data_IF_211246502565
#
_entry.id   IF_211246502565
#
_cell.length_a   1.000
_cell.length_b   1.000
_cell.length_c   1.000
_cell.angle_alpha   90.00
_cell.angle_beta   90.00
_cell.angle_gamma   90.00
#
_symmetry.space_group_name_H-M   'P 1'
#
loop_
_entity.id
_entity.type
_entity.pdbx_description
1 polymer ?
#
# COMPACT_ATOMS: atom_id res chain seq x y z
N UNK A 1 -4.64 12.07 -17.92
CA UNK A 1 -4.84 11.54 -16.53
C UNK A 1 -4.32 12.02 -15.51
N UNK A 2 -5.55 12.10 -14.24
CA UNK A 2 -4.88 13.20 -13.42
C UNK A 2 -3.96 12.43 -12.06
N UNK A 3 -2.91 12.77 -11.69
CA UNK A 3 -2.07 12.14 -10.77
C UNK A 3 -1.70 13.08 -9.79
N UNK A 4 -2.36 12.75 -7.92
CA UNK A 4 -2.14 13.40 -7.21
C UNK A 4 -1.22 12.57 -5.90
N UNK A 5 0.25 13.64 -5.86
CA UNK A 5 1.00 13.23 -5.04
C UNK A 5 1.12 13.59 -3.88
N UNK A 6 1.67 13.00 -2.89
CA UNK A 6 1.15 13.32 -1.30
C UNK A 6 2.93 12.31 -0.33
N UNK A 7 3.34 13.27 -0.31
CA UNK A 7 4.55 13.32 0.58
C UNK A 7 5.12 14.56 1.17
N UNK A 8 5.28 14.26 2.32
CA UNK A 8 5.90 15.60 3.54
C UNK A 8 7.46 16.04 3.36
N UNK A 9 8.16 15.12 1.84
CA UNK A 9 9.19 15.83 1.42
C UNK A 9 8.98 16.52 0.59
N UNK A 10 9.97 17.51 0.30
CA UNK A 10 9.30 18.85 -0.99
C UNK A 10 10.27 18.16 -2.05
N UNK A 11 11.74 17.77 -1.62
CA UNK A 11 12.45 16.92 -2.71
C UNK A 11 11.81 16.01 -3.40
N UNK A 12 11.08 15.26 -3.02
CA UNK A 12 10.47 13.73 -3.44
C UNK A 12 9.17 14.36 -4.48
N UNK A 13 8.53 15.21 -3.97
CA UNK A 13 7.46 15.99 -4.73
C UNK A 13 8.48 16.53 -6.11
N UNK A 14 9.08 17.37 -5.70
CA UNK A 14 9.56 17.95 -6.73
C UNK A 14 10.11 17.19 -7.73
N UNK A 15 11.02 15.96 -7.81
CA UNK A 15 11.43 15.11 -8.40
C UNK A 15 10.69 14.44 -9.25
N UNK A 16 9.17 13.70 -8.32
CA UNK A 16 8.15 13.47 -9.12
C UNK A 16 7.63 14.36 -9.87
N UNK A 17 7.17 15.27 -10.12
CA UNK A 17 6.58 16.48 -11.07
C UNK A 17 7.48 16.70 -12.26
N UNK A 18 8.81 16.90 -11.84
CA UNK A 18 9.77 17.47 -12.86
C UNK A 18 9.83 16.03 -14.00
N UNK A 19 10.12 14.25 -13.43
CA UNK A 19 9.89 13.21 -13.70
C UNK A 19 8.75 13.27 -15.12
N UNK A 20 7.89 13.28 -14.14
CA UNK A 20 5.98 13.25 -14.68
C UNK A 20 6.16 14.56 -16.02
N UNK A 21 5.81 15.83 -15.60
CA UNK A 21 5.93 16.53 -16.32
C UNK A 21 6.46 16.56 -18.26
N UNK A 22 7.43 15.64 -18.22
CA UNK A 22 8.05 15.46 -19.18
C UNK A 22 6.54 14.93 -20.19
N UNK A 23 5.90 14.15 -19.58
CA UNK A 23 4.42 14.12 -20.42
C UNK A 23 3.13 14.61 -20.99
N UNK A 24 2.73 15.43 -21.60
CA UNK A 24 1.88 16.60 -22.06
C UNK A 24 1.15 16.01 -22.11
N UNK A 25 0.18 14.92 -21.48
CA UNK A 25 -0.93 13.89 -20.97
C UNK A 25 -1.12 13.85 -19.72
N UNK A 26 -0.34 14.53 -18.55
CA UNK A 26 -0.77 14.47 -17.08
C UNK A 26 -1.06 15.78 -16.57
N UNK A 27 -1.93 15.53 -16.24
CA UNK A 27 -2.67 16.33 -15.01
C UNK A 27 -1.69 16.28 -13.78
N UNK A 28 -0.75 16.90 -13.10
CA UNK A 28 -0.27 16.70 -11.78
C UNK A 28 -0.62 17.60 -10.64
N UNK A 29 -1.02 17.51 -9.42
CA UNK A 29 -1.40 17.98 -8.32
C UNK A 29 -0.05 17.64 -7.33
N UNK A 30 0.18 18.21 -6.34
CA UNK A 30 1.05 17.36 -4.99
C UNK A 30 0.78 18.48 -3.80
N UNK A 31 0.43 17.67 -2.90
CA UNK A 31 0.03 17.94 -1.39
C UNK A 31 1.72 17.32 -0.25
N UNK A 32 1.86 18.12 0.74
CA UNK A 32 2.36 17.74 1.62
C UNK A 32 2.07 16.85 2.62
N UNK A 33 0.68 16.81 3.02
CA UNK A 33 -0.18 16.52 4.30
C UNK A 33 -1.11 15.16 3.43
N UNK A 34 -1.48 14.15 4.12
CA UNK A 34 -2.53 13.18 3.73
C UNK A 34 -3.90 14.14 4.38
N UNK A 35 -3.95 15.36 5.62
CA UNK A 35 -4.97 16.20 6.32
C UNK A 35 -5.27 16.87 4.30
N UNK A 36 -4.59 17.45 3.91
CA UNK A 36 -4.62 18.64 2.72
C UNK A 36 -5.22 17.49 1.58
N UNK A 37 -4.58 16.15 1.22
CA UNK A 37 -5.10 15.33 0.36
C UNK A 37 -6.33 14.86 0.09
N UNK A 38 -7.20 15.04 1.38
CA UNK A 38 -8.42 14.88 1.85
C UNK A 38 -9.34 15.71 0.85
N UNK A 39 -8.90 16.77 1.44
CA UNK A 39 -9.41 17.58 0.43
C UNK A 39 -9.14 18.18 -0.98
N UNK A 40 -8.42 18.01 -1.36
CA UNK A 40 -7.30 17.96 -2.53
C UNK A 40 -8.39 16.57 -3.41
N UNK A 41 -8.84 15.66 -3.13
CA UNK A 41 -9.04 14.63 -3.13
C UNK A 41 -10.63 14.95 -3.64
N UNK A 42 -11.21 15.43 -3.20
CA UNK A 42 -12.81 16.41 -3.31
C UNK A 42 -12.62 16.96 -5.04
N UNK A 43 -12.00 17.96 -4.77
CA UNK A 43 -11.49 19.20 -6.07
C UNK A 43 -11.15 18.76 -7.15
N UNK A 44 -9.73 17.44 -7.00
CA UNK A 44 -9.14 17.27 -8.05
C UNK A 44 -9.88 15.90 -8.82
N UNK A 45 -10.56 15.00 -8.02
CA UNK A 45 -10.64 13.92 -8.61
C UNK A 45 -9.66 12.93 -9.18
N UNK A 46 -8.30 12.48 -8.33
CA UNK A 46 -7.40 12.13 -9.29
C UNK A 46 -7.70 10.96 -9.90
N UNK A 47 -7.47 10.10 -10.86
CA UNK A 47 -7.09 8.78 -11.61
C UNK A 47 -6.00 7.84 -10.33
N UNK A 48 -5.35 8.62 -10.32
CA UNK A 48 -3.88 8.34 -9.71
C UNK A 48 -3.45 8.37 -8.43
N UNK A 49 -3.52 7.97 -7.59
CA UNK A 49 -2.82 8.90 -6.04
C UNK A 49 -1.59 7.98 -6.08
N UNK A 50 -0.12 8.78 -5.65
CA UNK A 50 1.01 8.41 -5.20
C UNK A 50 1.07 8.79 -3.94
N UNK A 51 1.08 8.12 -2.86
CA UNK A 51 1.39 8.32 -1.48
C UNK A 51 2.24 7.60 -0.18
N UNK A 52 3.22 8.37 0.29
CA UNK A 52 3.96 8.10 1.16
C UNK A 52 3.30 7.81 2.75
N UNK A 53 3.28 6.66 3.10
CA UNK A 53 2.81 6.42 4.30
C UNK A 53 3.78 6.05 5.35
N UNK A 54 5.04 5.89 5.33
CA UNK A 54 6.03 5.52 6.45
C UNK A 54 5.39 6.22 7.37
N UNK A 55 5.34 7.34 7.85
CA UNK A 55 5.51 8.07 8.77
C UNK A 55 3.94 7.12 9.69
N UNK A 56 2.83 6.94 9.09
CA UNK A 56 1.84 6.05 9.51
C UNK A 56 2.03 4.98 10.03
N UNK A 57 3.16 3.96 9.10
CA UNK A 57 3.50 2.87 9.50
C UNK A 57 4.27 2.67 10.97
N UNK A 58 4.54 3.72 11.82
CA UNK A 58 5.57 3.81 12.96
C UNK A 58 4.17 3.80 13.81
N UNK A 59 3.25 4.19 14.21
CA UNK A 59 2.02 4.40 14.85
C UNK A 59 1.20 3.16 14.65
N UNK A 60 1.27 2.07 16.16
CA UNK A 60 -0.05 0.82 16.39
C UNK A 60 -1.35 1.12 15.89
N UNK A 61 -1.61 2.55 16.86
CA UNK A 61 -2.62 2.94 16.76
C UNK A 61 -4.17 3.45 16.20
N UNK A 62 -4.93 3.64 16.47
CA UNK A 62 -6.12 3.68 15.14
C UNK A 62 -5.83 5.20 14.99
N UNK A 63 -5.33 5.26 13.38
CA UNK A 63 -5.41 6.62 13.03
C UNK A 63 -6.88 7.16 12.19
N UNK A 64 -7.76 8.15 12.63
CA UNK A 64 -9.15 8.32 12.24
C UNK A 64 -8.56 9.44 11.00
N UNK A 65 -7.91 10.07 10.95
CA UNK A 65 -7.00 10.72 9.48
C UNK A 65 -6.47 10.18 8.69
N UNK A 66 -5.75 8.83 8.74
CA UNK A 66 -5.92 8.23 7.82
C UNK A 66 -7.09 7.02 7.32
N UNK A 67 -7.70 6.24 7.77
CA UNK A 67 -9.07 6.05 7.31
C UNK A 67 -9.89 7.19 6.86
N UNK A 68 -9.97 8.37 7.35
CA UNK A 68 -10.77 9.34 6.56
C UNK A 68 -10.37 9.16 5.08
N UNK A 69 -9.26 9.17 5.09
CA UNK A 69 -7.79 9.82 4.07
C UNK A 69 -8.63 8.46 2.55
N UNK A 70 -8.48 6.89 3.06
CA UNK A 70 -8.36 6.15 2.66
C UNK A 70 -10.18 5.82 1.97
N UNK A 71 -10.89 5.93 2.96
CA UNK A 71 -12.25 6.32 2.84
C UNK A 71 -12.47 7.68 1.47
N UNK A 72 -12.38 8.81 1.15
CA UNK A 72 -11.99 9.36 -0.06
C UNK A 72 -11.39 9.32 -0.99
N UNK A 73 -10.33 8.07 -1.03
CA UNK A 73 -10.06 7.71 -2.29
C UNK A 73 -10.75 7.23 -3.83
N UNK A 74 -11.73 6.85 -3.03
CA UNK A 74 -13.08 6.14 -3.99
C UNK A 74 -12.38 5.21 -5.10
N UNK A 75 -12.70 5.41 -6.13
CA UNK A 75 -11.87 4.14 -7.03
C UNK A 75 -10.78 4.78 -7.69
N UNK A 76 -9.91 5.74 -6.94
CA UNK A 76 -8.63 6.32 -7.61
C UNK A 76 -7.85 5.12 -7.63
N UNK A 77 -6.55 4.65 -8.31
CA UNK A 77 -5.97 3.72 -7.83
C UNK A 77 -4.73 4.35 -7.25
N UNK A 78 -4.01 3.79 -6.45
CA UNK A 78 -3.59 4.26 -5.10
C UNK A 78 -2.40 3.33 -4.75
N UNK A 79 -0.93 3.63 -4.88
CA UNK A 79 0.00 3.43 -4.87
C UNK A 79 0.64 4.05 -3.25
N UNK A 80 0.53 3.31 -2.41
CA UNK A 80 1.33 3.50 -1.34
C UNK A 80 3.14 2.99 -1.41
N UNK A 81 3.96 4.66 -1.49
CA UNK A 81 4.90 3.60 -0.86
C UNK A 81 6.07 4.02 0.57
N UNK A 82 6.63 3.18 0.81
CA UNK A 82 7.18 3.25 2.00
C UNK A 82 9.06 3.57 2.08
N UNK A 83 9.21 4.48 2.27
CA UNK A 83 10.48 4.86 3.36
C UNK A 83 10.87 3.36 4.06
N UNK A 84 11.23 2.30 2.82
CA UNK A 84 12.15 1.26 4.24
C UNK A 84 12.07 0.22 2.88
N UNK A 85 13.32 -0.44 3.44
CA UNK A 85 14.09 -1.57 2.39
C UNK A 85 12.88 -2.74 1.99
N UNK A 86 11.48 -2.50 2.79
CA UNK A 86 10.32 -3.84 2.46
C UNK A 86 9.13 -3.27 2.18
N UNK A 87 8.04 -3.83 1.36
CA UNK A 87 7.86 -5.21 0.77
C UNK A 87 9.64 -5.20 -0.21
N UNK A 88 9.89 -6.69 -0.37
CA UNK A 88 11.05 -6.83 -0.77
C UNK A 88 10.62 -7.38 -2.00
N UNK A 89 9.95 -6.68 -3.31
CA UNK A 89 9.45 -6.55 -4.47
C UNK A 89 9.75 -5.68 -5.54
N UNK A 90 9.92 -5.86 -6.18
CA UNK A 90 10.48 -4.77 -7.66
C UNK A 90 9.02 -4.15 -8.25
N UNK A 91 7.97 -4.85 -8.20
CA UNK A 91 6.31 -4.47 -8.90
C UNK A 91 5.74 -4.44 -7.67
N UNK A 92 5.13 -3.37 -7.28
CA UNK A 92 4.07 -2.97 -6.55
C UNK A 92 3.32 -4.51 -5.86
N UNK A 93 3.09 -4.53 -4.87
CA UNK A 93 2.33 -5.75 -4.23
C UNK A 93 0.67 -5.15 -4.10
N UNK A 94 -0.01 -5.95 -4.60
CA UNK A 94 -1.54 -5.33 -4.99
C UNK A 94 -2.50 -5.76 -3.44
N UNK A 95 -2.79 -5.27 -2.74
CA UNK A 95 -3.60 -5.29 -1.11
C UNK A 95 -4.96 -5.80 -1.65
N UNK A 96 -5.60 -5.07 -2.54
CA UNK A 96 -6.70 -4.55 -3.24
C UNK A 96 -6.72 -4.45 -4.75
N UNK A 97 -8.27 -4.51 -5.59
CA UNK A 97 -8.37 -4.04 -6.32
C UNK A 97 -7.74 -2.98 -6.88
N UNK A 98 -7.42 -1.58 -6.29
CA UNK A 98 -7.27 -0.38 -6.33
C UNK A 98 -6.11 -0.09 -5.67
N UNK A 99 -5.69 -0.54 -4.76
CA UNK A 99 -4.44 -0.12 -3.63
C UNK A 99 -3.75 -1.26 -3.99
N UNK A 100 -2.13 -0.56 -4.38
CA UNK A 100 -0.99 -1.04 -4.39
C UNK A 100 0.16 -0.75 -3.06
N UNK A 101 1.38 -1.43 -2.66
CA UNK A 101 2.13 -1.31 -1.81
C UNK A 101 3.53 -1.11 -2.65
N UNK A 102 4.28 -0.40 -2.29
CA UNK A 102 5.96 -0.64 -3.34
C UNK A 102 6.68 0.09 -1.76
N UNK A 103 8.22 -0.56 -1.77
CA UNK A 103 9.12 0.01 -1.28
C UNK A 103 9.72 1.61 -2.18
N UNK A 104 9.86 2.38 -1.13
CA UNK A 104 10.42 3.85 -2.30
C UNK A 104 11.39 3.87 -3.45
N UNK A 105 12.60 2.94 -3.14
CA UNK A 105 13.45 2.58 -3.82
C UNK A 105 13.16 2.30 -5.62
N UNK A 106 11.68 1.80 -5.55
CA UNK A 106 11.07 1.33 -7.08
C UNK A 106 10.30 2.35 -7.12
N UNK A 107 9.92 3.15 -6.45
CA UNK A 107 9.24 4.63 -7.18
C UNK A 107 9.12 5.11 -8.78
N UNK A 108 10.83 5.13 -8.76
CA UNK A 108 10.99 5.90 -10.43
C UNK A 108 11.00 4.60 -11.82
N UNK A 109 10.48 3.30 -11.33
CA UNK A 109 10.15 2.19 -12.27
C UNK A 109 9.15 2.45 -12.16
N UNK A 110 7.67 2.48 -10.95
CA UNK A 110 6.78 3.08 -11.34
C UNK A 110 6.19 4.25 -11.93
N UNK A 111 6.85 5.20 -11.48
CA UNK A 111 6.73 6.22 -12.47
C UNK A 111 7.48 6.10 -13.95
N UNK A 112 7.93 5.47 -14.50
CA UNK A 112 8.35 5.11 -15.73
C UNK A 112 7.49 4.32 -16.19
N UNK A 113 6.73 3.40 -15.80
CA UNK A 113 5.05 2.65 -16.22
C UNK A 113 4.18 3.81 -16.08
N UNK A 114 4.15 4.86 -15.58
CA UNK A 114 2.88 5.84 -15.76
C UNK A 114 3.28 6.69 -17.02
N UNK A 115 4.60 7.15 -16.89
CA UNK A 115 5.00 7.73 -18.27
C UNK A 115 4.70 7.82 -19.88
N UNK A 116 4.55 6.47 -19.33
CA UNK A 116 4.44 5.82 -21.07
C UNK A 116 5.47 5.74 -21.75
N UNK A 117 6.51 5.40 -21.05
CA UNK A 117 7.98 5.24 -22.00
C UNK A 117 8.49 4.38 -22.36
N UNK A 118 7.89 3.38 -21.67
CA UNK A 118 7.94 1.93 -21.95
C UNK A 118 6.83 1.03 -22.63
N UNK A 119 7.12 0.92 -24.22
CA UNK A 119 6.17 0.51 -24.79
C UNK A 119 6.70 -1.30 -24.03
N UNK A 120 5.57 -2.10 -23.75
CA UNK A 120 5.40 -3.58 -23.35
C UNK A 120 5.79 -3.59 -21.80
N UNK A 121 5.31 -2.89 -20.97
CA UNK A 121 5.09 -3.03 -19.45
C UNK A 121 3.78 -3.31 -19.39
N UNK A 122 2.73 -4.08 -19.95
CA UNK A 122 1.44 -4.47 -19.51
C UNK A 122 1.61 -4.48 -17.84
N UNK A 123 0.84 -3.62 -16.85
CA UNK A 123 0.53 -4.07 -16.13
C UNK A 123 -0.42 -4.80 -16.56
N UNK A 124 -0.56 -5.90 -16.27
CA UNK A 124 -1.44 -6.95 -16.31
C UNK A 124 -2.38 -6.73 -15.01
N UNK A 125 -3.28 -6.16 -15.97
CA UNK A 125 -4.91 -6.54 -14.74
C UNK A 125 -5.55 -7.92 -15.30
N UNK A 126 -4.45 -8.73 -14.68
CA UNK A 126 -5.01 -10.05 -13.94
C UNK A 126 -6.28 -10.17 -13.57
N UNK A 127 -7.77 -10.33 -14.25
CA UNK A 127 -9.38 -10.35 -13.23
C UNK A 127 -9.05 -11.21 -12.55
N UNK A 128 -8.33 -10.71 -10.91
CA UNK A 128 -9.30 -11.39 -10.19
C UNK A 128 -9.52 -10.05 -8.84
N UNK A 129 -10.89 -10.45 -8.44
CA UNK A 129 -11.22 -9.55 -7.38
C UNK A 129 -10.89 -10.45 -6.19
N UNK A 130 -9.69 -10.53 -5.09
CA UNK A 130 -9.14 -11.22 -4.56
C UNK A 130 -8.31 -10.32 -3.66
N UNK A 131 -8.65 -10.29 -2.39
CA UNK A 131 -8.01 -9.03 -1.51
C UNK A 131 -6.81 -10.31 -1.05
N UNK A 132 -5.84 -9.86 -1.35
CA UNK A 132 -4.26 -10.14 -1.13
C UNK A 132 -4.27 -11.87 -0.46
N UNK A 133 -4.81 -11.30 0.58
CA UNK A 133 -4.93 -12.26 1.90
C UNK A 133 -6.69 -13.15 2.19
N UNK A 134 -6.53 -14.21 1.93
CA UNK A 134 -7.42 -15.48 2.32
C UNK A 134 -8.05 -14.19 3.56
N UNK A 135 -9.90 -15.21 3.94
CA UNK A 135 -10.32 -14.43 5.49
C UNK A 135 -9.42 -15.17 6.67
N UNK A 136 -8.85 -16.34 6.16
CA UNK A 136 -8.53 -17.56 7.35
C UNK A 136 -7.04 -16.63 7.53
N UNK A 137 -6.23 -16.10 6.56
CA UNK A 137 -4.86 -15.43 6.46
C UNK A 137 -5.12 -14.28 7.45
N UNK A 138 -6.23 -13.52 6.74
CA UNK A 138 -6.47 -12.46 7.58
C UNK A 138 -7.11 -12.38 9.07
N UNK A 139 -7.44 -13.29 9.11
CA UNK A 139 -8.05 -13.75 10.87
C UNK A 139 -6.68 -14.26 11.45
N UNK A 140 -5.80 -15.12 11.30
CA UNK A 140 -4.75 -15.40 11.92
C UNK A 140 -3.40 -14.27 11.48
N UNK A 141 -3.66 -13.42 10.65
CA UNK A 141 -2.86 -11.80 11.02
C UNK A 141 -3.69 -10.85 11.79
N UNK A 142 -4.54 -10.65 11.94
CA UNK A 142 -5.17 -10.05 13.00
C UNK A 142 -4.76 -10.57 14.69
N UNK A 143 -4.96 -12.30 14.75
CA UNK A 143 -4.40 -12.37 16.15
C UNK A 143 -2.79 -12.26 16.32
N UNK A 144 -2.16 -12.55 15.12
CA UNK A 144 -0.59 -12.33 15.47
C UNK A 144 -0.62 -10.91 15.57
N UNK A 145 -0.54 -10.15 15.17
CA UNK A 145 -0.48 -8.80 15.55
C UNK A 145 -0.76 -7.94 16.36
N UNK A 146 -2.09 -8.76 17.45
CA UNK A 146 -2.25 -8.35 19.00
C UNK A 146 -1.19 -9.09 19.54
N UNK A 147 0.14 -9.98 19.27
CA UNK A 147 0.92 -11.13 20.10
C UNK A 147 -0.11 -12.21 20.53
N UNK A 148 -0.93 -12.94 20.49
CA UNK A 148 -1.15 -14.04 20.28
C UNK A 148 -0.67 -15.61 20.26
N UNK A 149 -0.66 -15.92 21.20
CA UNK A 149 0.68 -16.87 20.48
C UNK A 149 0.02 -18.24 19.57
N UNK A 150 0.37 -18.88 19.18
CA UNK A 150 -0.28 -20.16 17.74
C UNK A 150 -1.41 -20.77 18.85
N UNK A 151 -0.79 -21.27 19.65
CA UNK A 151 -1.92 -22.62 20.54
C UNK A 151 -3.12 -21.83 20.72
N UNK A 152 -3.18 -20.67 20.98
CA UNK A 152 -4.84 -19.88 21.30
C UNK A 152 -4.98 -19.11 20.06
N UNK A 153 -4.42 -18.69 18.80
CA UNK A 153 -4.95 -18.78 17.73
C UNK A 153 -5.54 -19.95 17.28
N UNK A 154 -4.75 -21.06 17.15
CA UNK A 154 -4.83 -22.34 16.90
C UNK A 154 -6.64 -22.80 17.87
N UNK A 155 -6.27 -22.94 19.06
CA UNK A 155 -8.09 -23.09 19.48
C UNK A 155 -9.18 -21.84 19.34
N UNK A 156 -8.74 -20.81 19.00
CA UNK A 156 -10.38 -19.86 18.83
C UNK A 156 -10.45 -19.91 16.99
N UNK A 157 -9.27 -20.22 16.07
CA UNK A 157 -9.98 -20.84 14.84
C UNK A 157 -10.41 -22.02 14.17
N UNK A 158 -10.44 -23.15 15.48
CA UNK A 158 -10.45 -24.41 15.23
C UNK A 158 -9.75 -24.83 14.19
N UNK A 159 -8.21 -24.69 14.56
CA UNK A 159 -7.33 -25.60 13.45
C UNK A 159 -6.37 -26.13 14.04
N UNK A 160 -4.95 -26.47 13.61
CA UNK A 160 -3.96 -26.70 13.94
C UNK A 160 -2.78 -25.89 14.31
N UNK A 161 -2.15 -25.64 15.20
CA UNK A 161 -0.62 -25.27 15.68
C UNK A 161 0.04 -24.97 14.21
N UNK A 162 0.35 -26.47 13.53
CA UNK A 162 1.26 -26.35 12.44
C UNK A 162 0.11 -25.45 11.30
N UNK A 163 -0.97 -25.20 11.10
CA UNK A 163 -1.39 -24.45 9.90
C UNK A 163 -1.78 -23.23 10.53
N UNK A 164 -1.72 -22.94 11.64
CA UNK A 164 -1.32 -21.10 11.95
C UNK A 164 0.20 -20.69 11.64
N UNK A 165 1.23 -21.94 11.32
CA UNK A 165 2.29 -21.78 11.18
C UNK A 165 2.48 -21.30 9.58
N UNK A 166 1.98 -22.20 9.04
CA UNK A 166 1.75 -22.28 7.58
C UNK A 166 1.17 -21.00 7.19
N UNK A 167 0.03 -20.36 7.90
CA UNK A 167 -0.75 -18.96 7.30
C UNK A 167 0.29 -18.09 7.73
N UNK A 168 0.84 -17.91 8.87
CA UNK A 168 1.79 -17.12 8.92
C UNK A 168 2.95 -17.18 8.04
N UNK A 169 4.00 -18.01 7.91
CA UNK A 169 4.62 -18.11 6.39
C UNK A 169 3.96 -17.80 5.15
N UNK A 170 2.72 -18.08 4.81
CA UNK A 170 2.44 -17.24 3.52
C UNK A 170 1.74 -15.79 3.76
N UNK A 171 1.74 -15.69 4.50
CA UNK A 171 1.53 -13.78 5.09
C UNK A 171 2.64 -13.56 4.66
N UNK A 172 3.35 -13.84 4.92
CA UNK A 172 5.09 -13.13 5.41
C UNK A 172 5.35 -13.12 3.44
N UNK A 173 5.44 -14.38 2.97
CA UNK A 173 5.86 -14.70 1.76
C UNK A 173 4.54 -13.59 0.21
N UNK A 174 3.54 -13.47 1.03
CA UNK A 174 2.75 -12.65 -0.45
C UNK A 174 2.74 -11.46 -0.10
N UNK A 175 3.36 -10.82 1.09
CA UNK A 175 3.46 -8.97 1.47
C UNK A 175 5.00 -9.00 1.08
N UNK A 176 5.80 -9.93 1.03
CA UNK A 176 7.52 -9.70 0.85
C UNK A 176 8.15 -9.63 1.70
N UNK A 177 7.94 -9.62 3.44
CA UNK A 177 8.79 -9.50 4.14
C UNK A 177 9.57 -10.44 4.62
N UNK A 178 9.97 -10.47 5.78
CA UNK A 178 11.15 -11.51 6.55
C UNK A 178 10.76 -11.75 7.53
N UNK A 179 10.49 -11.09 8.21
CA UNK A 179 9.69 -11.53 9.76
C UNK A 179 8.29 -10.53 10.18
N UNK A 180 7.88 -10.85 11.47
CA UNK A 180 6.94 -10.05 11.87
C UNK A 180 6.90 -8.20 12.42
N UNK A 181 8.27 -8.04 12.79
CA UNK A 181 8.56 -6.84 12.64
C UNK A 181 8.33 -5.78 11.41
N UNK A 182 8.71 -6.36 9.92
CA UNK A 182 8.72 -5.78 8.81
C UNK A 182 7.51 -5.78 8.97
N UNK A 183 6.44 -7.02 8.78
CA UNK A 183 4.91 -7.31 8.60
C UNK A 183 4.02 -6.47 10.04
N UNK A 184 4.52 -6.24 10.76
CA UNK A 184 3.81 -5.40 11.79
C UNK A 184 4.23 -3.51 10.97
N UNK A 185 5.14 -3.25 10.56
CA UNK A 185 5.33 -2.16 9.81
C UNK A 185 4.29 -1.54 9.01
N UNK A 186 3.84 -2.75 7.84
CA UNK A 186 3.38 -2.62 7.26
C UNK A 186 1.75 -2.74 7.89
N UNK A 187 1.68 -3.70 8.00
CA UNK A 187 0.20 -3.85 8.74
C UNK A 187 -0.61 -2.51 9.21
N UNK A 188 0.12 -1.76 10.04
CA UNK A 188 -0.33 -0.45 10.48
C UNK A 188 -0.74 0.44 9.57
N UNK A 189 -0.99 0.43 8.07
CA UNK A 189 -1.48 1.07 6.77
C UNK A 189 -2.60 0.32 6.59
N UNK A 190 -1.91 -1.00 6.23
CA UNK A 190 -3.09 -2.02 5.24
C UNK A 190 -4.17 -2.36 5.97
N UNK A 191 -3.78 -2.52 7.23
CA UNK A 191 -5.20 -2.70 8.34
C UNK A 191 -6.62 -2.29 7.73
N UNK A 192 -6.15 -0.94 7.70
CA UNK A 192 -7.49 0.12 7.13
C UNK A 192 -8.19 -0.49 5.95
N UNK A 193 -7.76 -1.18 5.19
CA UNK A 193 -8.27 -1.89 3.69
C UNK A 193 -8.63 -2.66 3.60
N UNK A 194 -8.85 -3.73 4.79
CA UNK A 194 -9.62 -5.11 5.18
C UNK A 194 -10.91 -5.15 6.51
#
# INVERSE_FOLDING_TARGET
MKILIIDECFYTRAGVNTYLNSSSTLTLMDVPTVKQATLAIQNFIPDIIIVNLTNYCRFGGHCPLLAQFINSCGQAKVYIYLDASYPFSEIPIPLTDTVSILAKRHLPKLLQGLSGVSGDTQISSSCCPTSLFSPQEHKVMCYWMTEMPNYRIARKLNISDSTVYSHKRHITKKIKVRNRLELCFIYNVFKYFY
#
